data_IF_106105919440
#
_entry.id   IF_106105919440
#
_cell.length_a   1.000
_cell.length_b   1.000
_cell.length_c   1.000
_cell.angle_alpha   90.00
_cell.angle_beta   90.00
_cell.angle_gamma   90.00
#
_symmetry.space_group_name_H-M   'P 1'
#
loop_
_entity.id
_entity.type
_entity.pdbx_description
1 polymer ?
#
# COMPACT_ATOMS: atom_id res chain seq x y z
N UNK A 1 1.29 -7.39 0.00
CA UNK A 1 2.08 -7.18 -0.52
C UNK A 1 3.16 -6.16 0.31
N UNK A 2 2.86 -5.35 0.61
CA UNK A 2 3.43 -4.00 1.31
C UNK A 2 4.67 -4.48 2.51
N UNK A 3 3.38 -5.65 3.80
CA UNK A 3 4.01 -6.29 4.30
C UNK A 3 5.60 -7.30 4.18
N UNK A 4 5.27 -7.91 3.14
CA UNK A 4 6.17 -8.69 2.93
C UNK A 4 7.67 -8.28 2.25
N UNK A 5 7.02 -6.93 1.18
CA UNK A 5 8.07 -6.13 1.16
C UNK A 5 9.16 -5.36 2.06
N UNK A 6 8.36 -5.15 3.22
CA UNK A 6 9.11 -4.50 4.30
C UNK A 6 9.62 -5.27 4.88
N UNK A 7 9.50 -6.71 5.01
CA UNK A 7 9.66 -7.82 6.23
C UNK A 7 11.04 -8.32 5.04
N UNK A 8 10.87 -8.24 4.23
CA UNK A 8 12.08 -8.12 3.21
C UNK A 8 13.11 -7.42 3.38
N UNK A 9 13.15 -6.52 3.17
CA UNK A 9 13.78 -5.29 2.78
C UNK A 9 14.82 -4.44 4.39
N UNK A 10 13.63 -5.12 5.89
CA UNK A 10 14.24 -5.02 6.70
C UNK A 10 15.03 -5.95 7.11
N UNK A 11 15.60 -6.90 6.64
CA UNK A 11 16.06 -7.88 6.92
C UNK A 11 17.44 -7.70 6.51
N UNK A 12 17.91 -6.95 5.17
CA UNK A 12 18.76 -6.44 4.49
C UNK A 12 19.04 -5.13 4.83
N UNK A 13 17.92 -4.38 5.17
CA UNK A 13 18.59 -2.51 5.91
C UNK A 13 18.40 -2.60 7.38
N UNK A 14 18.99 -3.56 7.84
CA UNK A 14 18.84 -3.77 9.44
C UNK A 14 18.49 -2.46 10.54
N UNK A 15 19.41 -1.15 9.97
CA UNK A 15 19.75 0.09 10.94
C UNK A 15 18.21 0.17 11.06
N UNK A 16 17.70 1.96 11.84
CA UNK A 16 16.85 2.15 12.29
C UNK A 16 16.66 2.79 11.03
N UNK A 17 17.17 3.65 10.24
CA UNK A 17 17.13 4.23 9.16
C UNK A 17 16.79 3.45 7.98
N UNK A 18 17.41 2.35 8.10
CA UNK A 18 16.87 1.43 7.17
C UNK A 18 15.13 0.64 7.10
N UNK A 19 15.20 0.64 8.32
CA UNK A 19 13.79 0.15 8.88
C UNK A 19 12.65 1.04 8.19
N UNK A 20 13.02 2.58 8.41
CA UNK A 20 12.19 3.67 7.78
C UNK A 20 12.40 3.67 6.37
N UNK A 21 13.36 3.11 5.74
CA UNK A 21 13.14 3.51 4.26
C UNK A 21 12.58 2.28 3.89
N UNK A 22 12.61 0.99 4.46
CA UNK A 22 11.92 0.04 4.02
C UNK A 22 10.54 -0.19 4.39
N UNK A 23 10.14 0.82 5.56
CA UNK A 23 8.95 0.89 5.15
C UNK A 23 7.72 1.97 4.64
N UNK A 24 8.43 2.66 4.23
CA UNK A 24 8.45 3.85 2.80
C UNK A 24 8.21 3.10 1.80
N UNK A 25 9.50 2.02 0.85
CA UNK A 25 9.06 1.61 -0.22
C UNK A 25 7.81 -0.03 0.26
N UNK A 26 7.57 -0.21 1.06
CA UNK A 26 6.79 -1.23 1.47
C UNK A 26 4.88 -0.31 1.56
N UNK A 27 5.23 0.67 1.81
CA UNK A 27 4.04 1.40 1.59
C UNK A 27 4.04 1.42 0.04
N UNK A 28 4.59 2.08 -0.31
CA UNK A 28 4.48 2.30 -2.48
C UNK A 28 4.07 0.94 -2.86
N UNK A 29 4.47 0.09 -2.17
CA UNK A 29 4.49 -1.46 -3.43
C UNK A 29 3.14 -2.02 -3.09
N UNK A 30 2.97 -1.96 -1.52
CA UNK A 30 1.50 -2.25 -1.07
C UNK A 30 0.22 -1.60 -1.77
N UNK A 31 0.39 -0.16 -1.68
CA UNK A 31 -0.69 0.47 -2.30
C UNK A 31 -0.58 0.48 -4.02
N UNK A 32 0.48 0.62 -4.76
CA UNK A 32 0.40 0.50 -5.76
C UNK A 32 -0.49 -1.42 -6.50
N UNK A 33 0.12 -2.08 -5.97
CA UNK A 33 -0.66 -3.80 -5.43
C UNK A 33 -2.11 -3.66 -5.35
N UNK A 34 -2.57 -2.97 -4.57
CA UNK A 34 -3.68 -2.67 -4.41
C UNK A 34 -4.45 -1.79 -5.60
N UNK A 35 -4.26 -0.19 -6.27
CA UNK A 35 -4.30 0.14 -7.00
C UNK A 35 -4.42 -0.60 -8.46
N UNK A 36 -3.57 -1.58 -8.34
CA UNK A 36 -3.10 -2.45 -9.51
C UNK A 36 -4.82 -2.92 -9.99
N UNK A 37 -4.91 -3.89 -8.34
CA UNK A 37 -6.17 -4.99 -7.96
C UNK A 37 -7.58 -4.26 -8.67
N UNK A 38 -7.31 -3.23 -7.95
CA UNK A 38 -8.84 -2.46 -7.98
C UNK A 38 -8.82 -1.94 -9.29
N UNK A 39 -8.17 -1.36 -10.36
CA UNK A 39 -8.21 -0.96 -11.54
C UNK A 39 -8.51 -1.89 -12.42
N UNK A 40 -8.19 -4.08 -11.90
CA UNK A 40 -8.83 -4.92 -12.71
C UNK A 40 -10.09 -5.32 -12.43
N UNK A 41 -10.62 -4.90 -11.30
CA UNK A 41 -12.18 -5.38 -10.89
C UNK A 41 -13.35 -4.69 -11.38
N UNK A 42 -12.52 -3.41 -11.09
CA UNK A 42 -13.71 -1.65 -12.61
C UNK A 42 -13.36 -2.19 -13.34
N UNK A 43 -11.97 -2.15 -14.15
CA UNK A 43 -12.09 -2.44 -15.88
C UNK A 43 -12.50 -3.72 -16.68
N UNK A 44 -13.00 -4.64 -15.80
CA UNK A 44 -13.56 -6.29 -15.84
C UNK A 44 -14.86 -6.09 -16.15
N UNK A 45 -15.42 -5.21 -15.64
CA UNK A 45 -17.13 -4.81 -14.95
C UNK A 45 -17.99 -4.96 -16.60
N UNK A 46 -17.47 -4.47 -17.89
CA UNK A 46 -18.38 -3.80 -18.70
C UNK A 46 -18.31 -5.65 -19.33
N UNK A 47 -17.56 -6.46 -19.16
CA UNK A 47 -17.10 -7.77 -19.90
C UNK A 47 -18.09 -8.92 -19.40
N UNK A 48 -18.42 -8.58 -17.99
CA UNK A 48 -19.17 -9.30 -17.03
C UNK A 48 -20.89 -8.51 -17.13
N UNK A 49 -20.93 -7.86 -16.70
CA UNK A 49 -22.42 -7.38 -16.83
C UNK A 49 -22.91 -6.03 -17.20
N UNK A 50 -23.31 -6.56 -18.59
CA UNK A 50 -23.82 -5.78 -19.62
C UNK A 50 -25.42 -5.83 -19.61
N UNK A 51 -26.02 -4.69 -19.62
CA UNK A 51 -27.69 -4.50 -20.17
C UNK A 51 -27.89 -5.18 -21.40
N UNK A 52 -29.21 -5.42 -22.19
CA UNK A 52 -29.75 -6.30 -23.14
C UNK A 52 -29.56 -5.14 -24.18
N UNK A 53 -29.43 -3.80 -23.47
CA UNK A 53 -29.14 -2.33 -24.38
C UNK A 53 -27.74 -2.62 -24.57
N UNK A 54 -26.90 -2.79 -24.23
CA UNK A 54 -25.23 -2.61 -24.36
C UNK A 54 -25.12 -1.79 -22.99
N UNK A 55 -25.81 -1.20 -21.90
CA UNK A 55 -24.79 -0.49 -21.17
C UNK A 55 -24.97 -1.19 -19.63
N UNK A 56 -23.62 -0.80 -19.25
CA UNK A 56 -22.37 -1.42 -18.22
C UNK A 56 -23.18 -0.78 -17.15
N UNK A 57 -23.51 -2.43 -16.51
CA UNK A 57 -24.73 -1.59 -14.84
C UNK A 57 -23.56 -1.48 -13.72
N UNK A 58 -22.15 -1.34 -13.93
CA UNK A 58 -21.63 -1.09 -12.71
C UNK A 58 -20.21 0.13 -13.65
N UNK A 59 -18.90 -0.47 -13.10
CA UNK A 59 -18.09 0.80 -13.91
C UNK A 59 -18.24 0.49 -15.31
N UNK A 60 -18.45 1.45 -16.32
CA UNK A 60 -18.77 1.61 -17.46
C UNK A 60 -16.91 1.62 -18.29
N UNK A 61 -16.12 1.60 -17.65
CA UNK A 61 -14.49 2.13 -18.65
C UNK A 61 -14.26 0.56 -18.85
N UNK A 62 -13.87 0.70 -19.92
CA UNK A 62 -13.11 -0.99 -20.18
C UNK A 62 -11.40 -1.04 -19.31
N UNK A 63 -11.02 -2.33 -18.78
CA UNK A 63 -9.85 -1.97 -18.81
C UNK A 63 -8.59 -1.36 -19.59
N UNK A 64 -8.70 -1.16 -20.53
CA UNK A 64 -7.51 -0.28 -21.09
C UNK A 64 -7.23 1.28 -20.45
N UNK A 65 -8.33 1.72 -19.87
CA UNK A 65 -9.14 3.25 -19.26
C UNK A 65 -8.69 3.39 -17.96
N UNK A 66 -9.62 2.00 -17.06
CA UNK A 66 -9.24 1.53 -15.51
C UNK A 66 -7.87 1.70 -15.14
N UNK A 67 -7.25 0.82 -16.22
CA UNK A 67 -5.56 0.83 -15.67
C UNK A 67 -4.65 1.77 -16.02
N UNK A 68 -5.02 2.68 -17.14
CA UNK A 68 -4.29 3.49 -17.23
C UNK A 68 -4.45 4.67 -15.98
N UNK A 69 -5.71 5.01 -15.78
CA UNK A 69 -6.39 6.19 -14.56
C UNK A 69 -6.17 5.92 -13.26
N UNK A 70 -6.44 4.24 -12.61
CA UNK A 70 -5.81 4.29 -11.58
C UNK A 70 -4.62 4.23 -11.48
N UNK A 71 -3.68 3.57 -12.35
CA UNK A 71 -2.09 3.42 -12.21
C UNK A 71 -1.21 4.62 -12.49
N UNK A 72 -1.65 5.55 -13.08
CA UNK A 72 -0.70 6.30 -13.56
C UNK A 72 -0.65 7.81 -12.31
N UNK A 73 -2.05 7.41 -11.42
CA UNK A 73 -1.73 8.40 -10.36
C UNK A 73 -1.11 7.49 -9.28
N UNK A 74 -1.47 6.66 -9.04
CA UNK A 74 -1.04 6.05 -7.41
C UNK A 74 0.31 5.79 -8.08
N UNK A 75 0.83 5.55 -9.03
CA UNK A 75 2.56 5.56 -9.17
C UNK A 75 3.03 6.91 -9.08
N UNK A 76 3.39 7.56 -9.47
CA UNK A 76 3.41 9.10 -9.44
C UNK A 76 3.17 9.96 -8.24
N UNK A 77 1.53 9.94 -7.61
CA UNK A 77 1.89 10.81 -6.85
C UNK A 77 1.30 10.42 -5.31
N UNK A 78 -0.22 9.40 -5.31
CA UNK A 78 -0.90 8.83 -4.47
C UNK A 78 0.36 8.02 -3.65
N UNK A 79 1.29 6.76 -4.52
CA UNK A 79 1.84 6.31 -4.20
C UNK A 79 3.52 6.66 -3.55
N UNK A 80 3.96 8.16 -3.94
CA UNK A 80 5.12 8.54 -3.87
C UNK A 80 4.36 9.76 -2.00
N UNK A 81 3.19 9.62 -2.20
CA UNK A 81 2.76 10.75 -0.76
C UNK A 81 3.04 9.34 0.52
N UNK A 82 2.73 8.26 -0.30
CA UNK A 82 2.50 7.00 0.85
C UNK A 82 3.59 6.44 1.43
N UNK A 83 4.59 6.42 0.88
CA UNK A 83 5.91 6.11 0.84
C UNK A 83 6.15 7.22 1.88
N UNK A 84 5.98 8.55 1.72
CA UNK A 84 6.84 9.65 2.56
C UNK A 84 6.12 9.69 4.14
N UNK A 85 4.79 9.93 3.69
CA UNK A 85 3.82 9.09 5.28
C UNK A 85 4.40 8.17 5.86
N UNK A 86 4.47 7.06 5.42
CA UNK A 86 4.35 5.86 6.02
C UNK A 86 6.03 5.76 6.74
N UNK A 87 6.87 6.49 5.87
CA UNK A 87 8.92 6.74 6.17
C UNK A 87 8.14 7.86 7.70
N UNK A 88 7.61 8.35 7.69
CA UNK A 88 7.92 9.61 8.19
C UNK A 88 7.47 9.22 9.61
N UNK A 89 6.03 8.38 9.41
CA UNK A 89 5.54 7.95 10.87
C UNK A 89 6.13 6.42 11.63
N UNK A 90 6.97 6.50 10.95
CA UNK A 90 8.01 5.04 11.39
C UNK A 90 8.89 5.82 11.86
N UNK A 91 10.20 7.33 11.21
CA UNK A 91 11.09 7.53 11.94
C UNK A 91 10.41 8.26 13.12
N UNK A 92 9.03 9.08 13.42
CA UNK A 92 8.82 9.43 14.54
C UNK A 92 8.72 8.63 15.41
N UNK A 93 8.17 7.25 15.15
CA UNK A 93 7.81 6.24 16.34
C UNK A 93 8.89 5.66 16.51
N UNK A 94 9.85 5.62 15.51
CA UNK A 94 11.55 5.06 16.50
C UNK A 94 12.23 6.02 17.47
N UNK A 95 11.96 7.33 17.16
CA UNK A 95 12.28 8.80 17.93
C UNK A 95 11.20 8.84 19.19
N UNK A 96 10.00 8.59 19.10
CA UNK A 96 9.50 8.69 20.07
C UNK A 96 9.58 8.05 21.85
N UNK A 97 9.95 8.20 22.68
CA UNK A 97 10.26 7.71 24.04
C UNK A 97 9.22 6.81 24.31
N UNK A 98 7.73 6.59 23.86
CA UNK A 98 6.89 5.57 23.94
C UNK A 98 6.95 4.42 23.56
N UNK A 99 8.14 3.90 22.75
CA UNK A 99 8.82 2.61 22.15
C UNK A 99 9.10 2.07 23.48
N UNK A 100 9.04 2.18 24.27
CA UNK A 100 9.43 1.48 26.07
C UNK A 100 7.95 1.14 26.55
N UNK A 101 7.25 1.65 26.09
CA UNK A 101 5.70 1.12 26.76
C UNK A 101 5.52 -0.21 26.17
N UNK A 102 6.00 -0.06 25.22
CA UNK A 102 5.34 -1.35 24.58
C UNK A 102 6.88 -2.36 24.69
N UNK A 103 7.76 -2.45 25.45
CA UNK A 103 8.66 -3.05 25.93
C UNK A 103 8.72 -3.52 27.25
N UNK A 104 8.12 -2.58 27.81
CA UNK A 104 7.43 -3.05 29.58
C UNK A 104 7.71 -4.31 29.87
N UNK A 105 8.10 -5.34 30.80
CA UNK A 105 8.03 -6.44 31.44
C UNK A 105 6.00 -7.14 31.24
N UNK A 106 5.46 -6.03 31.40
CA UNK A 106 3.92 -6.44 31.65
C UNK A 106 2.94 -6.91 30.24
N UNK A 107 4.05 -6.16 29.09
CA UNK A 107 3.71 -6.72 28.15
C UNK A 107 3.95 -7.83 27.22
N UNK A 108 5.05 -8.57 27.66
CA UNK A 108 5.60 -10.22 27.54
C UNK A 108 5.06 -10.99 28.56
N UNK A 109 4.13 -10.63 29.35
CA UNK A 109 3.52 -11.66 30.44
C UNK A 109 2.29 -12.07 29.84
N UNK A 110 1.86 -11.58 28.79
CA UNK A 110 0.52 -11.56 28.06
C UNK A 110 0.57 -12.39 26.40
N UNK A 111 1.83 -12.57 26.55
CA UNK A 111 1.74 -13.83 25.15
C UNK A 111 2.75 -15.09 25.37
#
# INVERSE_FOLDING_TARGET
>A
AGYYTFRLLSRVLSSERGRVLAAGIGGYVGLNVAAFTTAVMFGIQPLLHMSPDGRALYAPYPLSVALHAMMLQHMTIIGTVEALVTGLVVHSLHRSKSAWVLDSPESRSSR
#
